data_IF_602767016852
#
_entry.id   IF_602767016852
#
_cell.length_a   1.000
_cell.length_b   1.000
_cell.length_c   1.000
_cell.angle_alpha   90.00
_cell.angle_beta   90.00
_cell.angle_gamma   90.00
#
_symmetry.space_group_name_H-M   'P 1'
#
loop_
_entity.id
_entity.type
_entity.pdbx_description
1 polymer ?
#
# COMPACT_ATOMS: atom_id res chain seq x y z
N UNK A 1 2.12 -8.85 -15.73
CA UNK A 1 1.91 -9.92 -16.89
C UNK A 1 0.50 -10.40 -16.23
N UNK A 2 0.47 -10.91 -15.55
CA UNK A 2 -0.33 -11.98 -14.90
C UNK A 2 -1.47 -11.11 -14.39
N UNK A 3 -1.66 -9.89 -13.75
CA UNK A 3 -2.54 -9.24 -13.20
C UNK A 3 -3.23 -7.90 -14.61
N UNK A 4 -2.78 -8.45 -15.47
CA UNK A 4 -3.58 -7.84 -16.60
C UNK A 4 -4.34 -8.91 -17.22
N UNK A 5 -3.77 -10.20 -17.60
CA UNK A 5 -4.00 -11.19 -17.72
C UNK A 5 -5.48 -11.67 -17.01
N UNK A 6 -5.55 -11.56 -15.95
CA UNK A 6 -6.50 -11.93 -14.82
C UNK A 6 -7.68 -10.87 -15.07
N UNK A 7 -7.21 -9.43 -15.03
CA UNK A 7 -8.17 -8.51 -15.20
C UNK A 7 -9.20 -8.61 -16.89
N UNK A 8 -8.35 -8.89 -17.50
CA UNK A 8 -8.90 -9.80 -19.06
C UNK A 8 -9.99 -10.58 -18.85
N UNK A 9 -9.32 -11.62 -18.20
CA UNK A 9 -10.45 -12.89 -17.92
C UNK A 9 -11.78 -12.76 -17.18
N UNK A 10 -11.55 -11.93 -15.96
CA UNK A 10 -12.30 -11.85 -15.15
C UNK A 10 -13.56 -11.11 -16.06
N UNK A 11 -12.76 -9.99 -16.48
CA UNK A 11 -13.80 -9.33 -17.50
C UNK A 11 -14.98 -10.23 -18.42
N UNK A 12 -14.29 -10.96 -19.58
CA UNK A 12 -14.80 -11.69 -20.18
C UNK A 12 -16.11 -13.06 -19.85
N UNK A 13 -15.71 -13.28 -18.50
CA UNK A 13 -16.61 -14.31 -17.36
C UNK A 13 -17.97 -13.08 -16.99
N UNK A 14 -17.84 -11.92 -16.97
CA UNK A 14 -18.93 -11.11 -16.40
C UNK A 14 -18.78 -11.40 -14.76
N UNK A 15 -17.44 -11.59 -14.28
CA UNK A 15 -17.21 -11.37 -13.09
C UNK A 15 -17.16 -10.46 -11.95
N UNK A 16 -17.82 -10.24 -11.00
CA UNK A 16 -17.41 -8.63 -9.65
C UNK A 16 -16.44 -8.81 -9.12
N UNK A 17 -15.09 -8.30 -9.44
CA UNK A 17 -13.80 -8.04 -8.58
C UNK A 17 -13.38 -6.71 -8.17
N UNK A 18 -12.48 -7.37 -7.22
CA UNK A 18 -11.65 -5.77 -6.47
C UNK A 18 -10.55 -5.93 -6.69
N UNK A 19 -9.50 -4.76 -6.64
CA UNK A 19 -8.18 -4.95 -6.38
C UNK A 19 -7.78 -4.13 -4.91
N UNK A 20 -7.11 -4.84 -3.95
CA UNK A 20 -6.90 -4.42 -2.38
C UNK A 20 -5.37 -3.95 -2.78
N UNK A 21 -4.69 -2.79 -2.67
CA UNK A 21 -3.58 -1.56 -3.00
C UNK A 21 -3.15 -1.37 -1.60
N UNK A 22 -2.18 -1.84 -0.92
CA UNK A 22 -1.37 -2.21 0.17
C UNK A 22 -0.05 -1.20 -0.28
N UNK A 23 0.25 0.61 -0.10
CA UNK A 23 0.80 1.44 -0.16
C UNK A 23 1.64 1.35 0.92
N UNK A 24 2.89 1.82 1.11
CA UNK A 24 4.02 2.45 1.61
C UNK A 24 4.93 1.14 2.41
N UNK A 25 4.99 0.40 1.82
CA UNK A 25 5.76 -1.28 1.98
C UNK A 25 7.34 -0.45 1.67
N UNK A 26 8.31 -1.41 2.11
CA UNK A 26 9.63 -1.04 1.70
C UNK A 26 10.35 -0.65 0.57
N UNK A 27 10.69 0.27 0.67
CA UNK A 27 10.91 0.94 -0.71
C UNK A 27 10.45 1.91 -1.70
N UNK A 28 9.03 2.29 -0.96
CA UNK A 28 7.88 2.89 -1.60
C UNK A 28 8.33 4.14 -1.94
N UNK A 29 7.72 5.08 -2.37
CA UNK A 29 7.92 6.36 -3.14
C UNK A 29 6.53 6.90 -3.78
N UNK A 30 6.62 8.31 -3.94
CA UNK A 30 5.45 8.49 -4.12
C UNK A 30 5.07 8.54 -5.45
N UNK A 31 6.27 8.11 -6.16
CA UNK A 31 6.51 7.85 -7.87
C UNK A 31 5.66 6.85 -8.21
N UNK A 32 6.07 5.32 -6.91
CA UNK A 32 5.45 4.38 -7.49
C UNK A 32 4.04 4.27 -7.22
N UNK A 33 4.10 4.65 -5.97
CA UNK A 33 2.28 4.80 -5.51
C UNK A 33 1.18 5.26 -6.97
N UNK A 34 2.03 6.23 -7.74
CA UNK A 34 1.50 7.05 -9.09
C UNK A 34 1.26 6.21 -10.17
N UNK A 35 2.38 5.20 -9.77
CA UNK A 35 2.71 4.45 -11.52
C UNK A 35 1.31 3.28 -10.97
N UNK A 36 1.36 2.63 -10.06
CA UNK A 36 0.25 1.25 -9.53
C UNK A 36 -0.91 2.04 -9.65
N UNK A 37 -1.58 3.19 -8.93
CA UNK A 37 -2.79 4.22 -8.96
C UNK A 37 -2.98 4.37 -10.65
N UNK A 38 -2.53 4.98 -11.51
CA UNK A 38 -2.14 4.57 -12.91
C UNK A 38 -2.84 4.16 -13.34
N UNK A 39 -2.08 2.51 -13.53
CA UNK A 39 -1.91 1.03 -13.50
C UNK A 39 -3.54 0.53 -13.25
N UNK A 40 -3.88 0.70 -11.87
CA UNK A 40 -5.41 0.24 -11.83
C UNK A 40 -6.44 1.09 -13.05
N UNK A 41 -6.25 2.37 -12.75
CA UNK A 41 -7.35 2.77 -13.85
C UNK A 41 -7.02 2.69 -15.19
N UNK A 42 -5.63 2.51 -16.08
CA UNK A 42 -5.56 1.84 -17.23
C UNK A 42 -5.88 0.45 -17.24
N UNK A 43 -6.30 -0.13 -16.49
CA UNK A 43 -6.92 -1.68 -16.71
C UNK A 43 -8.43 -1.56 -16.06
N UNK A 44 -8.79 -0.31 -15.97
CA UNK A 44 -10.65 -0.24 -15.58
C UNK A 44 -10.95 -1.03 -14.84
N UNK A 45 -10.20 -1.46 -13.69
CA UNK A 45 -10.63 -2.18 -12.66
C UNK A 45 -11.86 -1.66 -11.53
N UNK A 46 -12.84 -2.17 -11.49
CA UNK A 46 -13.69 -1.82 -10.99
C UNK A 46 -14.37 -1.31 -9.64
N UNK A 47 -13.48 -1.65 -8.81
CA UNK A 47 -13.33 -1.05 -7.16
C UNK A 47 -12.02 -1.03 -7.09
N UNK A 48 -11.01 -0.48 -6.26
CA UNK A 48 -10.02 -0.82 -5.62
C UNK A 48 -9.70 0.12 -4.21
N UNK A 49 -9.54 -0.79 -3.18
CA UNK A 49 -9.45 -0.35 -1.85
C UNK A 49 -8.14 -0.36 -1.83
N UNK A 50 -7.60 0.94 -0.94
CA UNK A 50 -5.99 1.06 -0.75
C UNK A 50 -5.96 1.48 0.70
N UNK A 51 -4.79 0.56 0.97
CA UNK A 51 -4.35 0.63 2.49
C UNK A 51 -2.91 1.69 2.50
N UNK A 52 -2.70 2.46 3.79
CA UNK A 52 -1.22 3.04 3.63
C UNK A 52 -1.01 2.12 4.75
N UNK A 53 0.45 2.08 5.03
CA UNK A 53 1.38 1.77 6.22
C UNK A 53 0.83 0.19 6.21
N UNK A 54 2.03 -0.53 7.06
CA UNK A 54 1.93 -1.92 7.28
C UNK A 54 2.11 -2.05 8.59
N UNK A 55 1.14 -2.82 9.38
CA UNK A 55 1.77 -3.29 10.84
C UNK A 55 2.72 -4.21 11.04
N UNK A 56 3.58 -4.32 11.64
CA UNK A 56 4.96 -5.02 11.79
C UNK A 56 4.26 -6.39 13.09
N UNK A 57 4.77 -7.73 12.80
CA UNK A 57 4.90 -8.94 13.64
C UNK A 57 6.23 -9.48 13.37
N UNK A 58 6.14 -9.76 15.32
CA UNK A 58 7.44 -10.43 14.91
C UNK A 58 8.09 -11.28 13.76
N UNK A 59 7.42 -12.45 13.61
CA UNK A 59 7.70 -13.62 12.78
C UNK A 59 7.62 -13.36 11.55
N UNK A 60 7.33 -12.33 11.21
CA UNK A 60 6.50 -12.00 9.62
C UNK A 60 8.29 -12.06 9.03
N UNK A 61 8.67 -11.85 7.65
CA UNK A 61 9.74 -11.12 6.85
C UNK A 61 10.30 -9.63 7.24
N UNK A 62 8.59 -9.13 7.44
CA UNK A 62 9.26 -7.57 7.38
C UNK A 62 9.76 -7.52 9.25
N UNK A 63 9.00 -8.34 10.07
CA UNK A 63 9.69 -8.03 11.38
C UNK A 63 10.98 -8.77 11.65
N UNK A 64 11.44 -9.43 11.00
CA UNK A 64 12.71 -10.17 11.02
C UNK A 64 14.11 -9.49 10.54
N UNK A 65 13.37 -8.54 8.89
CA UNK A 65 14.28 -7.34 8.76
C UNK A 65 14.46 -6.26 9.63
N UNK A 66 13.35 -5.99 11.05
CA UNK A 66 13.77 -4.12 11.31
C UNK A 66 14.45 -5.36 12.55
N UNK A 67 13.67 -5.92 13.40
CA UNK A 67 14.70 -6.92 14.49
C UNK A 67 16.20 -6.84 13.68
N UNK A 68 16.46 -7.32 12.30
CA UNK A 68 18.36 -7.47 12.23
C UNK A 68 18.79 -6.34 11.97
N UNK A 69 18.20 -5.11 12.05
CA UNK A 69 18.48 -3.99 11.61
C UNK A 69 18.59 -3.38 10.36
N UNK A 70 17.89 -4.48 9.18
CA UNK A 70 17.94 -3.91 8.05
C UNK A 70 17.28 -3.11 7.44
N UNK A 71 15.63 -2.67 8.46
CA UNK A 71 15.00 -1.61 7.67
C UNK A 71 15.29 -0.80 9.55
N UNK A 72 15.60 0.32 9.58
CA UNK A 72 15.89 0.99 11.15
C UNK A 72 14.64 2.30 10.98
N UNK A 73 14.10 2.71 9.42
CA UNK A 73 13.35 3.98 9.67
C UNK A 73 12.02 3.93 9.06
N UNK A 74 11.33 4.75 8.94
CA UNK A 74 9.75 4.70 8.87
C UNK A 74 8.87 3.83 9.97
N UNK A 75 9.30 3.38 11.25
CA UNK A 75 8.64 2.60 12.64
C UNK A 75 7.98 4.07 13.35
N UNK A 76 6.57 2.95 13.53
CA UNK A 76 5.75 3.89 14.27
C UNK A 76 5.02 2.65 15.10
N UNK A 77 4.56 3.41 16.54
CA UNK A 77 5.44 4.32 17.02
C UNK A 77 7.14 4.43 17.09
N UNK A 78 7.74 5.01 17.55
CA UNK A 78 9.14 5.31 17.53
C UNK A 78 9.87 3.74 18.50
N UNK A 79 10.69 3.08 18.49
CA UNK A 79 10.20 2.02 19.07
C UNK A 79 10.96 2.05 20.60
N UNK A 80 11.54 3.33 20.68
CA UNK A 80 12.27 3.43 22.07
C UNK A 80 11.13 3.59 23.30
N UNK A 81 9.66 3.94 23.00
CA UNK A 81 9.38 4.24 24.34
C UNK A 81 7.84 3.31 24.82
N UNK A 82 7.42 2.23 23.99
CA UNK A 82 6.42 1.52 24.36
C UNK A 82 6.30 0.20 23.23
N UNK A 83 7.16 -1.03 23.54
CA UNK A 83 7.25 -1.58 23.27
C UNK A 83 5.58 -2.92 23.05
N UNK A 84 4.76 -2.80 24.00
CA UNK A 84 3.79 -2.66 24.17
C UNK A 84 2.63 -2.29 22.96
N UNK A 85 3.38 -1.54 22.24
CA UNK A 85 1.89 -0.90 21.34
C UNK A 85 2.29 -1.31 19.87
N UNK A 86 1.21 -1.71 19.32
CA UNK A 86 1.12 -2.29 17.80
C UNK A 86 2.42 -1.40 16.99
N UNK A 87 3.28 -1.89 16.28
CA UNK A 87 4.03 -1.24 15.37
C UNK A 87 3.88 -1.24 14.17
N UNK A 88 4.04 -0.33 13.52
CA UNK A 88 3.64 -0.36 12.15
C UNK A 88 5.12 0.55 11.30
N UNK A 89 4.90 0.32 9.85
CA UNK A 89 6.00 0.06 8.94
C UNK A 89 5.32 1.24 7.87
N UNK A 90 6.07 2.77 7.34
CA UNK A 90 5.79 3.27 6.76
C UNK A 90 6.90 3.87 5.47
N UNK A 91 6.99 3.54 3.97
CA UNK A 91 8.53 4.29 3.58
C UNK A 91 8.56 4.97 4.19
N UNK A 92 9.73 5.76 4.62
CA UNK A 92 10.69 7.32 4.86
C UNK A 92 10.62 7.85 3.62
N UNK A 93 10.38 7.64 2.45
CA UNK A 93 10.59 8.04 1.49
C UNK A 93 9.25 8.75 1.19
N UNK A 94 8.30 8.36 1.63
CA UNK A 94 7.01 9.47 1.80
C UNK A 94 6.53 10.63 2.32
N UNK A 95 7.09 10.37 3.46
CA UNK A 95 7.13 11.29 4.47
C UNK A 95 5.85 11.25 5.01
N UNK A 96 5.46 12.75 5.56
CA UNK A 96 4.73 12.82 6.65
C UNK A 96 3.16 12.64 6.41
N UNK A 97 2.81 12.23 5.33
CA UNK A 97 1.44 12.48 4.59
C UNK A 97 0.71 11.79 3.44
N UNK A 98 1.13 10.48 3.93
CA UNK A 98 1.21 9.25 2.28
C UNK A 98 -0.49 9.42 2.42
N UNK A 99 -1.67 9.95 2.95
CA UNK A 99 -3.00 9.76 2.30
C UNK A 99 -3.23 10.86 2.03
N UNK A 100 -2.82 11.99 2.26
CA UNK A 100 -3.10 12.95 1.24
C UNK A 100 -2.39 13.00 -0.19
N UNK A 101 -1.26 12.17 -0.01
CA UNK A 101 -0.37 11.89 -1.62
C UNK A 101 -1.54 10.64 -2.18
N UNK A 102 -1.78 9.69 -1.34
CA UNK A 102 -2.63 8.83 -2.44
C UNK A 102 -4.31 9.81 -2.60
N UNK A 103 -4.95 10.14 -1.96
CA UNK A 103 -6.05 11.18 -1.96
C UNK A 103 -6.17 12.00 -3.07
N UNK A 104 -4.93 13.17 -3.46
CA UNK A 104 -4.47 13.53 -4.82
C UNK A 104 -4.39 12.74 -6.13
N UNK A 105 -4.09 11.82 -5.95
CA UNK A 105 -3.89 10.67 -6.78
C UNK A 105 -4.91 9.98 -7.52
N UNK A 106 -6.10 9.94 -6.42
CA UNK A 106 -6.97 9.44 -6.87
C UNK A 106 -8.01 10.57 -7.11
N UNK A 107 -7.35 11.17 -6.75
CA UNK A 107 -8.50 12.59 -7.66
C UNK A 107 -10.02 12.85 -7.80
N UNK A 108 -10.52 11.94 -7.12
CA UNK A 108 -12.03 11.99 -6.52
C UNK A 108 -12.41 10.79 -7.36
N UNK A 109 -11.63 9.78 -8.40
CA UNK A 109 -12.32 8.50 -9.21
C UNK A 109 -12.89 7.84 -8.17
N UNK A 110 -14.56 7.28 -8.35
CA UNK A 110 -15.27 6.77 -7.18
C UNK A 110 -14.97 5.42 -7.28
N UNK A 111 -14.02 4.99 -8.06
CA UNK A 111 -13.66 3.55 -8.15
C UNK A 111 -12.39 3.71 -7.26
N UNK A 112 -11.78 4.29 -6.25
CA UNK A 112 -10.60 4.17 -5.87
C UNK A 112 -11.49 4.72 -3.67
N UNK A 113 -11.19 3.47 -3.62
CA UNK A 113 -11.67 3.73 -1.82
C UNK A 113 -10.38 3.78 -0.80
N UNK A 114 -10.02 4.83 -0.17
CA UNK A 114 -8.94 5.01 0.50
C UNK A 114 -9.32 4.90 1.38
N UNK A 115 -8.89 3.82 2.57
CA UNK A 115 -9.18 3.48 4.11
C UNK A 115 -8.57 4.37 5.18
N UNK A 116 -8.81 5.69 5.31
CA UNK A 116 -8.12 6.49 6.16
C UNK A 116 -9.15 6.16 7.73
#
# INVERSE_FOLDING_TARGET
QDVVQLVGLLREEGLNYMFDLLMGGPGETAETIRITINKARELDVPLVGIAAGIRVYPSTPLGKAIADGILKEGLHPDTGEHPEQPLFYLSPSLGGDVITVINELAAGDPRFLVLS
#
